data_IF_529168651169
#
_entry.id   IF_529168651169
#
_cell.length_a   1.000
_cell.length_b   1.000
_cell.length_c   1.000
_cell.angle_alpha   90.00
_cell.angle_beta   90.00
_cell.angle_gamma   90.00
#
_symmetry.space_group_name_H-M   'P 1'
#
loop_
_entity.id
_entity.type
_entity.pdbx_description
1 polymer ?
#
# COMPACT_ATOMS: atom_id res chain seq x y z
N UNK A 1 7.20 14.05 -3.57
CA UNK A 1 6.84 15.15 -4.10
C UNK A 1 7.45 16.06 -3.17
N UNK A 2 7.13 15.83 -1.75
CA UNK A 2 7.89 16.85 -0.76
C UNK A 2 9.20 17.08 -0.95
N UNK A 3 10.20 16.43 -1.04
CA UNK A 3 11.79 16.24 -1.49
C UNK A 3 12.09 17.16 -2.21
N UNK A 4 11.49 17.04 -3.23
CA UNK A 4 11.51 17.97 -4.60
C UNK A 4 11.40 19.00 -4.57
N UNK A 5 10.42 19.21 -3.82
CA UNK A 5 9.60 20.76 -3.74
C UNK A 5 10.78 21.28 -2.68
N UNK A 6 11.46 20.74 -1.89
CA UNK A 6 12.43 21.39 -0.80
C UNK A 6 13.67 21.16 -1.30
N UNK A 7 14.12 20.09 -2.08
CA UNK A 7 15.02 20.46 -2.86
C UNK A 7 15.40 21.57 -3.78
N UNK A 8 14.48 22.02 -4.78
CA UNK A 8 14.29 23.24 -5.61
C UNK A 8 14.12 24.24 -4.45
N UNK A 9 13.40 24.55 -3.45
CA UNK A 9 13.36 25.47 -2.97
C UNK A 9 15.46 26.12 -2.39
N UNK A 10 16.16 24.99 -2.08
CA UNK A 10 17.24 24.38 -1.66
C UNK A 10 18.08 24.79 -2.70
N UNK A 11 18.07 24.59 -3.88
CA UNK A 11 18.68 25.13 -5.34
C UNK A 11 18.82 26.52 -5.93
N UNK A 12 17.28 27.22 -5.65
CA UNK A 12 17.07 28.51 -6.31
C UNK A 12 17.13 29.49 -5.38
N UNK A 13 17.07 29.35 -3.86
CA UNK A 13 17.05 29.92 -2.64
C UNK A 13 15.53 30.65 -2.45
N UNK A 14 15.04 31.09 -3.60
CA UNK A 14 13.98 31.28 -3.92
C UNK A 14 13.01 31.28 -4.54
N UNK A 15 11.68 30.65 -4.46
CA UNK A 15 10.77 29.92 -5.97
C UNK A 15 9.50 30.57 -5.56
N UNK A 16 8.70 31.35 -6.82
CA UNK A 16 7.41 31.63 -6.63
C UNK A 16 6.13 30.74 -6.33
N UNK A 17 5.14 30.88 -5.39
CA UNK A 17 4.46 29.99 -5.08
C UNK A 17 3.66 29.44 -6.26
N UNK A 18 3.51 30.05 -7.25
CA UNK A 18 2.98 29.69 -8.99
C UNK A 18 3.65 29.30 -9.61
N UNK A 19 5.28 29.72 -9.49
CA UNK A 19 5.94 28.97 -10.64
C UNK A 19 6.42 28.14 -10.51
N UNK A 20 6.94 27.56 -9.41
CA UNK A 20 7.23 26.15 -9.01
C UNK A 20 6.64 24.76 -9.89
N UNK A 21 5.69 24.82 -9.99
CA UNK A 21 5.29 23.77 -10.64
C UNK A 21 5.57 24.12 -12.01
N UNK A 22 5.75 25.08 -12.83
CA UNK A 22 6.44 24.96 -14.26
C UNK A 22 8.02 24.54 -14.21
N UNK A 23 8.25 24.46 -13.28
CA UNK A 23 9.81 23.95 -13.07
C UNK A 23 9.89 22.18 -13.37
N UNK A 24 8.93 21.73 -13.25
CA UNK A 24 8.55 20.05 -13.35
C UNK A 24 8.21 20.06 -14.91
N UNK A 25 7.61 21.04 -15.73
CA UNK A 25 7.02 20.73 -17.43
C UNK A 25 5.91 20.31 -17.25
N UNK A 26 5.06 20.67 -16.43
CA UNK A 26 3.79 19.81 -16.54
C UNK A 26 3.79 18.34 -16.16
N UNK A 27 4.87 17.65 -15.57
CA UNK A 27 4.62 16.17 -14.67
C UNK A 27 3.96 16.57 -13.96
N UNK A 28 2.90 15.40 -14.50
CA UNK A 28 1.12 15.19 -13.45
C UNK A 28 1.31 15.09 -12.24
N UNK A 29 2.25 14.38 -11.27
CA UNK A 29 2.43 14.22 -9.95
C UNK A 29 2.40 15.61 -9.28
N UNK A 30 3.61 17.08 -9.96
CA UNK A 30 3.93 18.15 -9.85
C UNK A 30 2.40 19.31 -10.31
N UNK A 31 1.37 19.01 -10.44
CA UNK A 31 0.76 19.74 -11.33
C UNK A 31 -0.22 20.26 -9.88
N UNK A 32 -1.49 20.53 -9.91
CA UNK A 32 -2.29 20.93 -8.66
C UNK A 32 -2.47 20.18 -7.78
N UNK A 33 -2.59 18.16 -7.97
CA UNK A 33 -2.30 17.70 -6.90
C UNK A 33 -1.16 18.23 -5.86
N UNK A 34 -0.24 18.40 -6.38
CA UNK A 34 0.61 18.84 -5.52
C UNK A 34 0.63 20.18 -3.79
N UNK A 35 -0.41 20.66 -4.64
CA UNK A 35 -0.38 22.06 -3.88
C UNK A 35 -1.02 21.49 -2.47
N UNK A 36 -2.10 20.32 -1.91
CA UNK A 36 -2.68 20.60 -0.66
C UNK A 36 -1.14 19.97 0.02
N UNK A 37 0.17 19.34 -0.32
CA UNK A 37 1.38 19.11 -0.28
C UNK A 37 2.39 20.05 -0.05
N UNK A 38 2.61 21.23 -0.52
CA UNK A 38 2.99 22.38 -0.46
C UNK A 38 2.31 23.51 0.87
N UNK A 39 0.91 23.74 0.60
CA UNK A 39 0.27 23.98 2.28
C UNK A 39 1.10 23.24 2.91
N UNK A 40 0.73 22.03 3.35
CA UNK A 40 1.31 21.27 4.34
C UNK A 40 2.93 21.66 4.73
N UNK A 41 3.67 21.54 3.86
CA UNK A 41 4.79 22.40 4.22
C UNK A 41 5.50 23.41 5.02
N UNK A 42 4.50 24.42 4.10
CA UNK A 42 4.50 25.64 4.67
C UNK A 42 3.65 25.86 6.17
N UNK A 43 2.68 24.54 6.27
CA UNK A 43 1.86 25.14 8.01
C UNK A 43 2.68 24.37 8.85
N UNK A 44 3.47 23.42 8.49
CA UNK A 44 4.51 22.68 9.19
C UNK A 44 5.76 23.46 9.49
N UNK A 45 6.50 24.75 8.89
CA UNK A 45 7.48 25.27 8.80
C UNK A 45 8.68 24.66 7.91
N UNK A 46 8.69 23.75 7.29
CA UNK A 46 9.18 23.43 6.45
C UNK A 46 9.64 24.13 5.54
N UNK A 47 8.72 24.83 4.67
CA UNK A 47 8.91 25.88 3.84
C UNK A 47 8.52 27.41 4.84
N UNK A 48 8.87 28.44 4.53
CA UNK A 48 8.13 29.76 4.86
C UNK A 48 8.16 30.25 3.26
N UNK A 49 7.04 31.06 3.61
CA UNK A 49 6.63 32.18 2.50
C UNK A 49 6.29 33.50 3.04
N UNK A 50 6.83 34.27 1.98
CA UNK A 50 7.10 35.77 1.77
C UNK A 50 6.43 35.77 0.43
N UNK A 51 5.23 37.45 0.84
CA UNK A 51 4.69 37.48 -0.50
C UNK A 51 4.27 36.09 -1.61
N UNK A 52 4.60 36.57 -2.61
CA UNK A 52 5.12 35.01 -3.63
C UNK A 52 5.96 34.20 -3.48
N UNK A 53 6.51 34.13 -2.38
CA UNK A 53 8.00 33.60 -2.50
C UNK A 53 8.13 32.24 -1.56
N UNK A 54 8.62 31.26 -1.50
CA UNK A 54 8.78 30.14 -1.11
C UNK A 54 10.09 29.86 -0.91
N UNK A 55 10.74 29.62 0.16
CA UNK A 55 11.99 29.60 0.75
C UNK A 55 12.08 28.48 1.90
N UNK A 56 13.03 27.80 2.15
CA UNK A 56 13.16 26.99 3.17
C UNK A 56 13.12 27.59 4.30
N UNK A 57 12.15 26.54 5.16
CA UNK A 57 11.55 26.96 6.51
C UNK A 57 12.65 26.36 7.80
N UNK A 58 12.82 27.25 9.06
CA UNK A 58 13.40 26.46 9.82
C UNK A 58 13.46 25.57 10.34
N UNK A 59 12.40 24.30 10.25
CA UNK A 59 12.15 22.99 10.60
C UNK A 59 12.91 22.32 9.46
N UNK A 60 13.03 22.28 8.02
CA UNK A 60 13.46 21.75 7.25
C UNK A 60 14.99 22.39 7.22
N UNK A 61 15.76 23.43 8.00
CA UNK A 61 16.88 23.43 8.38
C UNK A 61 17.09 22.84 9.49
N UNK A 62 16.50 22.28 10.76
CA UNK A 62 16.59 21.35 12.12
C UNK A 62 16.70 20.02 11.82
N UNK A 63 15.85 19.91 10.49
CA UNK A 63 15.78 18.34 10.56
C UNK A 63 16.91 17.89 8.88
N UNK A 64 17.18 18.59 8.12
CA UNK A 64 18.06 18.29 6.97
C UNK A 64 19.57 18.94 6.95
N UNK A 65 19.64 20.10 7.85
CA UNK A 65 20.46 21.08 7.85
C UNK A 65 21.88 20.42 7.94
N UNK A 66 22.04 18.98 9.00
CA UNK A 66 23.11 18.76 9.75
C UNK A 66 24.49 18.14 8.38
N UNK A 67 24.03 17.53 7.50
CA UNK A 67 24.88 17.61 6.33
C UNK A 67 24.59 17.98 4.95
N UNK A 68 24.17 19.49 5.02
CA UNK A 68 24.03 20.16 3.77
C UNK A 68 22.92 19.39 2.87
N UNK A 69 21.81 19.19 3.41
CA UNK A 69 20.83 18.16 3.16
C UNK A 69 21.58 17.29 1.91
N UNK A 70 21.94 16.51 2.11
CA UNK A 70 22.35 15.22 2.06
C UNK A 70 21.18 14.69 1.48
N UNK A 71 20.59 14.10 2.92
CA UNK A 71 19.58 13.09 2.94
C UNK A 71 17.94 13.54 1.80
N UNK A 72 18.07 14.78 1.48
CA UNK A 72 17.28 14.79 0.36
C UNK A 72 17.53 14.72 -0.98
N UNK A 73 18.27 14.86 -0.95
CA UNK A 73 18.97 13.98 -2.49
C UNK A 73 19.19 12.46 -3.19
N UNK A 74 18.89 11.65 -1.64
CA UNK A 74 19.15 10.03 -2.09
C UNK A 74 18.07 9.22 -2.41
N UNK A 75 17.73 9.05 -3.32
CA UNK A 75 16.40 8.63 -4.28
C UNK A 75 17.07 7.12 -3.75
N UNK A 76 17.79 6.54 -3.24
CA UNK A 76 17.47 4.89 -3.05
C UNK A 76 16.74 4.69 -2.00
N UNK A 77 15.55 4.37 -1.83
CA UNK A 77 15.07 3.62 -0.23
C UNK A 77 15.42 2.10 -0.57
N UNK A 78 16.28 1.29 -0.28
CA UNK A 78 16.22 0.22 -0.28
C UNK A 78 15.15 -0.54 0.61
N UNK A 79 13.54 -1.11 0.39
CA UNK A 79 12.65 -1.33 0.93
C UNK A 79 13.28 -2.09 2.94
N UNK A 80 13.26 -1.63 3.71
CA UNK A 80 13.49 -2.02 4.98
C UNK A 80 13.25 -3.47 5.10
N UNK A 81 14.27 -3.86 5.42
CA UNK A 81 13.99 -5.53 5.86
C UNK A 81 13.84 -4.94 7.17
N UNK A 82 13.18 -5.90 7.94
CA UNK A 82 13.74 -6.41 9.42
C UNK A 82 14.89 -7.72 9.94
N UNK A 83 15.61 -7.68 10.63
CA UNK A 83 16.36 -8.58 10.86
C UNK A 83 16.40 -9.76 12.33
N UNK A 84 15.70 -10.33 11.45
CA UNK A 84 15.02 -11.76 12.41
C UNK A 84 16.18 -12.38 13.37
N UNK A 85 15.81 -12.35 14.84
CA UNK A 85 17.06 -13.15 15.78
C UNK A 85 16.11 -13.69 16.61
N UNK A 86 17.12 -15.09 16.66
CA UNK A 86 16.39 -15.91 17.93
C UNK A 86 17.51 -15.95 18.95
N UNK A 87 17.48 -15.48 20.19
CA UNK A 87 18.12 -14.82 21.03
C UNK A 87 19.34 -13.64 20.27
N UNK A 88 20.99 -14.79 20.22
CA UNK A 88 21.90 -13.68 20.04
C UNK A 88 22.18 -13.80 18.08
N UNK A 89 21.31 -15.00 18.17
CA UNK A 89 21.93 -15.61 16.04
C UNK A 89 20.56 -14.47 15.50
N UNK A 90 21.38 -14.42 14.32
CA UNK A 90 20.33 -14.10 13.43
C UNK A 90 20.03 -15.03 12.70
N UNK A 91 18.90 -15.29 12.03
CA UNK A 91 17.91 -15.86 11.52
C UNK A 91 17.90 -15.86 9.79
N UNK A 92 17.98 -14.31 9.85
CA UNK A 92 17.76 -14.05 8.54
C UNK A 92 16.66 -12.49 8.25
N UNK A 93 16.19 -11.99 7.22
CA UNK A 93 15.64 -10.95 7.30
C UNK A 93 14.12 -11.17 6.94
N UNK A 94 13.08 -10.12 7.27
CA UNK A 94 12.07 -10.54 7.07
C UNK A 94 11.15 -9.10 6.52
N UNK A 95 9.96 -9.18 6.02
CA UNK A 95 9.35 -7.99 4.83
C UNK A 95 8.41 -7.37 6.64
N UNK A 96 8.56 -5.90 6.77
CA UNK A 96 7.55 -5.22 7.48
C UNK A 96 6.16 -5.65 7.43
N UNK A 97 5.80 -5.57 6.60
CA UNK A 97 4.26 -5.95 6.34
C UNK A 97 3.64 -7.37 7.22
N UNK A 98 4.89 -8.45 7.08
CA UNK A 98 4.76 -9.80 7.97
C UNK A 98 4.51 -9.20 9.57
N UNK A 99 4.85 -8.43 10.13
CA UNK A 99 5.56 -7.72 11.10
C UNK A 99 4.29 -6.29 11.54
N UNK A 100 3.63 -5.88 10.77
CA UNK A 100 2.50 -5.43 11.15
C UNK A 100 0.98 -5.56 10.71
N UNK A 101 0.86 -6.94 10.21
CA UNK A 101 -0.21 -7.55 10.09
C UNK A 101 -0.79 -8.10 11.35
N UNK A 102 -2.27 -7.17 11.40
CA UNK A 102 -3.01 -8.01 12.23
C UNK A 102 -3.60 -9.36 12.34
N UNK A 103 -3.21 -10.46 13.66
CA UNK A 103 -3.26 -11.52 13.36
C UNK A 103 -3.91 -12.03 14.80
N UNK A 104 -4.55 -13.10 14.94
CA UNK A 104 -5.38 -13.85 15.99
C UNK A 104 -4.73 -14.57 16.17
N UNK A 105 -4.27 -14.51 17.75
CA UNK A 105 -3.10 -14.88 18.48
C UNK A 105 -1.93 -14.80 18.01
N UNK A 106 -0.82 -15.51 18.29
CA UNK A 106 0.77 -15.41 18.79
C UNK A 106 0.89 -15.28 16.93
N UNK A 107 1.86 -14.21 16.65
CA UNK A 107 2.24 -13.85 15.01
C UNK A 107 3.45 -15.16 15.08
N UNK A 108 3.47 -15.80 14.23
CA UNK A 108 4.49 -16.69 13.69
C UNK A 108 4.87 -16.28 12.28
N UNK A 109 6.58 -16.78 12.22
CA UNK A 109 7.04 -16.51 10.82
C UNK A 109 7.78 -17.62 10.57
N UNK A 110 7.70 -17.92 9.04
CA UNK A 110 8.29 -18.89 8.49
C UNK A 110 9.87 -18.64 7.83
N UNK A 111 10.86 -18.92 8.41
CA UNK A 111 12.24 -18.39 8.09
C UNK A 111 13.38 -20.11 8.32
N UNK A 112 13.85 -20.22 7.45
CA UNK A 112 15.05 -21.02 6.97
C UNK A 112 14.58 -22.41 7.26
N UNK A 113 13.21 -22.01 6.96
CA UNK A 113 12.65 -23.94 6.76
C UNK A 113 12.06 -24.43 8.29
N UNK A 114 12.33 -23.22 9.32
CA UNK A 114 11.50 -23.17 10.99
C UNK A 114 10.14 -22.37 11.01
N UNK A 115 9.09 -22.94 11.81
CA UNK A 115 8.38 -21.78 12.38
C UNK A 115 9.15 -21.31 13.64
N UNK A 116 8.78 -19.74 13.48
CA UNK A 116 9.27 -18.71 14.90
C UNK A 116 8.25 -18.04 15.11
N UNK A 117 8.28 -17.99 16.66
CA UNK A 117 6.96 -17.01 16.98
C UNK A 117 7.42 -16.02 17.56
N UNK A 118 7.19 -14.82 16.82
CA UNK A 118 7.38 -13.74 17.51
C UNK A 118 6.91 -12.65 18.90
N UNK A 119 8.21 -12.96 19.57
CA UNK A 119 7.83 -12.63 20.95
C UNK A 119 8.22 -10.82 21.12
N UNK A 120 8.98 -10.24 20.21
CA UNK A 120 9.29 -8.78 20.59
C UNK A 120 9.62 -8.44 18.74
N UNK A 121 9.29 -6.92 18.79
CA UNK A 121 9.85 -6.18 17.48
C UNK A 121 10.65 -4.77 17.96
N UNK A 122 11.53 -4.78 17.57
CA UNK A 122 12.32 -3.22 18.22
C UNK A 122 12.12 -2.52 16.29
N UNK A 123 11.23 -1.98 16.68
CA UNK A 123 11.14 -1.23 14.89
C UNK A 123 12.19 0.02 14.94
N UNK A 124 12.84 0.12 15.97
CA UNK A 124 14.02 1.71 15.88
C UNK A 124 14.90 0.63 15.29
N UNK A 125 15.42 -0.47 15.66
CA UNK A 125 16.76 -0.78 14.87
C UNK A 125 16.53 -1.75 14.02
N UNK A 126 14.87 -1.75 13.57
CA UNK A 126 14.33 -2.72 12.86
C UNK A 126 14.43 -4.42 12.58
N UNK A 127 14.58 -4.73 14.12
CA UNK A 127 14.81 -6.12 14.71
C UNK A 127 13.44 -6.99 15.11
N UNK A 128 13.62 -7.91 14.47
CA UNK A 128 12.45 -8.75 15.19
C UNK A 128 12.95 -10.10 15.69
N UNK A 129 12.76 -10.33 17.25
CA UNK A 129 13.09 -10.85 18.09
C UNK A 129 12.10 -12.49 17.99
N UNK A 130 12.60 -13.95 17.76
CA UNK A 130 11.62 -14.65 18.01
C UNK A 130 11.87 -15.90 18.71
N UNK A 131 10.95 -16.94 18.87
CA UNK A 131 11.50 -18.27 19.39
C UNK A 131 10.82 -19.49 18.26
N UNK A 132 11.60 -20.47 18.53
CA UNK A 132 11.11 -21.57 17.92
C UNK A 132 9.79 -21.97 18.32
N UNK A 133 9.07 -22.56 17.42
CA UNK A 133 7.82 -23.41 17.57
C UNK A 133 7.54 -24.24 16.73
N UNK A 134 6.51 -25.23 16.74
CA UNK A 134 6.36 -26.65 15.55
C UNK A 134 5.60 -26.00 15.44
N UNK A 135 4.92 -24.75 14.50
CA UNK A 135 3.74 -25.13 13.60
C UNK A 135 3.68 -23.58 13.20
N UNK A 136 2.57 -23.18 12.05
CA UNK A 136 1.91 -22.17 11.74
C UNK A 136 2.61 -21.05 11.37
N UNK A 137 4.11 -21.10 10.89
CA UNK A 137 4.91 -19.92 10.37
C UNK A 137 4.24 -19.73 9.24
N UNK A 138 3.68 -18.34 8.98
CA UNK A 138 3.73 -17.68 7.49
C UNK A 138 4.73 -17.28 6.96
N UNK A 139 5.42 -17.77 5.71
CA UNK A 139 6.10 -17.14 5.10
C UNK A 139 5.69 -15.95 4.00
N UNK A 140 6.43 -14.74 3.69
CA UNK A 140 6.18 -13.87 2.59
C UNK A 140 6.84 -13.37 2.46
N UNK A 141 7.73 -13.81 1.08
CA UNK A 141 8.93 -12.80 0.17
C UNK A 141 8.00 -11.63 -0.19
N UNK A 142 8.18 -10.57 -0.33
CA UNK A 142 7.96 -9.66 -1.03
C UNK A 142 9.12 -9.52 -2.03
N UNK A 143 9.47 -10.17 -2.72
CA UNK A 143 10.04 -9.67 -3.84
C UNK A 143 9.88 -8.49 -4.86
N UNK A 144 11.09 -7.66 -4.80
CA UNK A 144 10.93 -6.43 -4.81
C UNK A 144 10.01 -5.75 -5.95
N UNK A 145 9.59 -6.88 -6.76
CA UNK A 145 8.28 -6.41 -8.08
C UNK A 145 7.39 -6.69 -7.18
N UNK A 146 6.61 -7.29 -6.42
CA UNK A 146 5.82 -7.86 -5.45
C UNK A 146 5.05 -6.59 -4.97
N UNK A 147 6.13 -5.18 -4.65
CA UNK A 147 6.23 -4.23 -4.06
C UNK A 147 5.43 -3.22 -4.96
N UNK A 148 4.61 -3.60 -6.11
CA UNK A 148 3.86 -2.83 -6.94
C UNK A 148 2.11 -3.58 -6.99
N UNK A 149 1.51 -3.32 -6.00
CA UNK A 149 -0.03 -3.01 -5.76
C UNK A 149 -0.44 -3.26 -7.14
N UNK A 150 -1.05 -4.91 -7.67
CA UNK A 150 -1.53 -4.49 -9.34
C UNK A 150 -2.81 -3.27 -9.44
N UNK A 151 -2.61 -3.08 -9.89
CA UNK A 151 -3.18 -2.07 -10.84
C UNK A 151 -4.97 -2.43 -11.24
N UNK A 152 -5.95 -1.99 -11.37
CA UNK A 152 -7.29 -2.56 -12.16
C UNK A 152 -7.04 -2.67 -13.24
N UNK A 153 -6.25 -2.43 -14.06
CA UNK A 153 -5.64 -2.27 -15.29
C UNK A 153 -5.59 -3.57 -15.66
N UNK A 154 -4.59 -3.87 -15.15
CA UNK A 154 -3.82 -5.25 -15.20
C UNK A 154 -4.42 -6.09 -14.80
N UNK A 155 -5.00 -6.03 -13.29
CA UNK A 155 -5.89 -7.57 -12.90
C UNK A 155 -7.23 -7.53 -13.64
N UNK A 156 -7.64 -6.27 -13.86
CA UNK A 156 -9.12 -6.61 -15.27
C UNK A 156 -8.25 -7.26 -16.42
N UNK A 157 -7.45 -7.12 -16.54
CA UNK A 157 -6.42 -7.56 -18.11
C UNK A 157 -6.76 -9.36 -17.67
N UNK A 158 -5.97 -9.38 -16.62
CA UNK A 158 -6.03 -11.01 -16.11
C UNK A 158 -7.34 -11.70 -16.11
N UNK A 159 -8.39 -10.97 -16.11
CA UNK A 159 -9.81 -11.53 -15.80
C UNK A 159 -9.87 -11.64 -16.89
N UNK A 160 -10.22 -10.93 -17.91
CA UNK A 160 -10.62 -10.77 -19.59
C UNK A 160 -9.79 -11.85 -19.78
N UNK A 161 -8.53 -12.38 -19.28
CA UNK A 161 -7.48 -13.61 -20.47
C UNK A 161 -9.00 -14.95 -19.57
N UNK A 162 -8.61 -14.59 -18.27
CA UNK A 162 -9.55 -15.97 -17.82
C UNK A 162 -11.02 -16.28 -18.54
N UNK A 163 -11.80 -15.22 -18.94
CA UNK A 163 -12.27 -15.26 -19.65
C UNK A 163 -13.01 -15.63 -20.74
N UNK A 164 -11.80 -15.87 -21.57
CA UNK A 164 -11.38 -16.18 -22.71
C UNK A 164 -10.90 -15.41 -23.74
N UNK A 165 -10.06 -14.03 -23.67
CA UNK A 165 -9.65 -13.13 -24.13
C UNK A 165 -7.98 -13.67 -24.24
N UNK A 166 -7.98 -13.95 -25.56
CA UNK A 166 -6.33 -14.31 -26.06
C UNK A 166 -5.58 -12.71 -26.08
N UNK A 167 -3.90 -13.47 -25.43
CA UNK A 167 -3.27 -12.00 -25.71
C UNK A 167 -2.92 -11.70 -27.62
N UNK A 168 -2.86 -10.46 -27.55
CA UNK A 168 -2.37 -10.28 -29.35
C UNK A 168 -0.91 -10.55 -29.19
N UNK A 169 -0.56 -11.86 -28.73
CA UNK A 169 0.97 -12.21 -29.02
C UNK A 169 0.73 -13.19 -30.21
N UNK A 170 1.45 -14.10 -30.68
CA UNK A 170 1.82 -15.03 -31.11
C UNK A 170 2.25 -16.13 -29.92
N UNK A 171 1.55 -16.98 -29.72
CA UNK A 171 1.35 -18.48 -28.59
C UNK A 171 2.02 -19.14 -29.27
N UNK A 172 3.06 -20.21 -28.19
CA UNK A 172 3.65 -21.55 -28.56
C UNK A 172 2.78 -22.58 -28.25
N UNK A 173 2.29 -23.93 -29.03
CA UNK A 173 1.35 -24.77 -28.27
C UNK A 173 1.53 -24.87 -26.76
N UNK A 174 2.91 -25.03 -26.52
CA UNK A 174 2.81 -24.85 -25.02
C UNK A 174 2.33 -24.06 -24.16
N UNK A 175 2.46 -22.72 -24.42
CA UNK A 175 1.97 -21.85 -24.24
C UNK A 175 0.23 -21.36 -24.21
N UNK A 176 -0.32 -22.06 -25.43
CA UNK A 176 -1.46 -22.13 -25.54
C UNK A 176 -2.46 -23.08 -24.15
N UNK A 177 -1.66 -24.55 -24.17
CA UNK A 177 -2.04 -25.70 -23.71
C UNK A 177 -1.90 -25.23 -21.96
N UNK A 178 -1.05 -24.13 -21.48
CA UNK A 178 -0.94 -23.62 -20.00
C UNK A 178 -1.77 -22.65 -20.57
N UNK A 179 -2.08 -22.11 -21.12
CA UNK A 179 -3.10 -21.20 -20.79
C UNK A 179 -4.87 -21.54 -20.77
N UNK A 180 -4.78 -22.34 -21.56
CA UNK A 180 -6.22 -23.38 -21.24
C UNK A 180 -6.65 -24.21 -19.91
N UNK A 181 -5.20 -25.09 -19.09
CA UNK A 181 -5.27 -25.14 -18.09
C UNK A 181 -5.63 -24.10 -16.92
N UNK A 182 -5.26 -23.02 -16.89
CA UNK A 182 -5.11 -22.01 -15.96
C UNK A 182 -6.76 -21.53 -16.26
N UNK A 183 -7.38 -21.16 -17.26
CA UNK A 183 -8.72 -21.30 -17.57
C UNK A 183 -9.66 -21.80 -16.67
N UNK A 184 -8.95 -23.55 -17.27
CA UNK A 184 -10.28 -24.40 -16.26
C UNK A 184 -9.85 -24.14 -15.32
N UNK A 185 -8.71 -24.35 -14.52
CA UNK A 185 -8.50 -23.92 -12.93
C UNK A 185 -8.84 -22.89 -11.98
N UNK A 186 -9.22 -21.94 -13.03
CA UNK A 186 -9.86 -20.72 -12.20
C UNK A 186 -11.27 -20.30 -13.02
N UNK A 187 -11.72 -21.40 -13.49
CA UNK A 187 -13.13 -21.06 -14.08
C UNK A 187 -13.91 -20.38 -13.08
N UNK A 188 -14.22 -20.80 -11.74
CA UNK A 188 -14.83 -20.76 -10.92
C UNK A 188 -14.93 -18.82 -10.25
N UNK A 189 -13.42 -18.44 -10.33
CA UNK A 189 -13.09 -17.25 -9.37
C UNK A 189 -13.53 -15.83 -10.85
N UNK A 190 -14.29 -16.22 -11.93
CA UNK A 190 -14.51 -14.86 -12.78
C UNK A 190 -15.78 -15.43 -13.41
N UNK A 191 -16.98 -14.42 -13.59
CA UNK A 191 -17.66 -14.86 -14.47
C UNK A 191 -18.39 -13.38 -15.41
N UNK A 192 -18.82 -13.91 -16.65
CA UNK A 192 -19.07 -12.62 -17.44
C UNK A 192 -19.71 -11.68 -16.97
N UNK A 193 -21.06 -11.53 -16.90
CA UNK A 193 -22.08 -10.97 -15.77
C UNK A 193 -21.56 -10.56 -14.63
N UNK A 194 -20.36 -9.82 -13.85
CA UNK A 194 -20.08 -9.43 -13.02
C UNK A 194 -18.09 -10.55 -11.90
N UNK A 195 -18.91 -9.81 -10.40
CA UNK A 195 -17.66 -10.35 -10.02
C UNK A 195 -18.38 -11.35 -9.22
N UNK A 196 -17.82 -12.36 -8.38
CA UNK A 196 -17.76 -13.44 -7.80
C UNK A 196 -17.30 -12.98 -6.28
N UNK A 197 -18.83 -14.37 -6.02
CA UNK A 197 -18.35 -14.06 -4.18
C UNK A 197 -18.60 -15.83 -4.41
N UNK A 198 -17.07 -16.39 -3.84
CA UNK A 198 -17.08 -17.97 -3.62
C UNK A 198 -17.31 -18.03 -1.94
N UNK A 199 -17.94 -19.10 -1.77
CA UNK A 199 -17.87 -19.85 -0.54
C UNK A 199 -17.42 -21.42 -0.24
N UNK A 200 -16.11 -21.43 0.06
CA UNK A 200 -15.37 -23.01 -0.23
C UNK A 200 -14.24 -23.48 0.08
N UNK A 201 -14.19 -24.50 0.50
CA UNK A 201 -12.84 -25.14 0.95
C UNK A 201 -12.58 -25.40 2.58
N UNK A 202 -11.55 -26.11 3.13
CA UNK A 202 -11.75 -26.41 4.64
C UNK A 202 -11.34 -25.71 5.63
N UNK A 203 -11.49 -24.68 5.17
CA UNK A 203 -11.59 -23.14 6.09
C UNK A 203 -13.20 -22.45 6.32
N UNK A 204 -14.04 -22.84 5.56
CA UNK A 204 -15.03 -21.75 5.68
C UNK A 204 -15.36 -20.83 5.25
N UNK A 205 -13.99 -20.16 4.40
CA UNK A 205 -13.48 -18.96 3.19
C UNK A 205 -14.94 -18.54 2.51
N UNK A 206 -15.02 -17.30 2.88
CA UNK A 206 -15.63 -16.30 1.75
C UNK A 206 -14.74 -15.72 1.31
N UNK A 207 -14.65 -15.33 -0.24
CA UNK A 207 -13.85 -14.45 -1.00
C UNK A 207 -14.74 -13.87 -2.14
N UNK A 208 -14.61 -12.32 -2.11
CA UNK A 208 -14.78 -11.43 -3.27
C UNK A 208 -13.96 -11.67 -4.05
N UNK A 209 -13.97 -12.07 -5.44
CA UNK A 209 -13.34 -12.03 -6.70
C UNK A 209 -13.45 -10.61 -7.33
N UNK A 210 -13.25 -9.44 -6.56
CA UNK A 210 -13.21 -8.63 -7.61
C UNK A 210 -12.06 -7.77 -9.10
N UNK A 211 -11.03 -8.75 -8.99
CA UNK A 211 -10.02 -8.08 -10.03
C UNK A 211 -9.86 -6.65 -10.04
N UNK A 212 -10.11 -5.84 -8.98
CA UNK A 212 -10.08 -4.56 -9.02
C UNK A 212 -8.75 -3.45 -8.65
N UNK A 213 -7.74 -4.75 -8.76
CA UNK A 213 -6.61 -3.99 -8.04
C UNK A 213 -6.67 -3.87 -6.46
N UNK A 214 -5.07 -3.39 -5.88
CA UNK A 214 -4.79 -3.31 -4.22
C UNK A 214 -5.75 -1.88 -3.85
N UNK A 215 -5.50 -1.33 -4.49
CA UNK A 215 -5.84 0.03 -4.14
C UNK A 215 -7.48 -0.23 -3.98
N UNK A 216 -8.05 -0.24 -4.97
CA UNK A 216 -9.65 -0.44 -5.02
C UNK A 216 -10.01 -1.16 -3.70
N UNK A 217 -9.28 -2.32 -3.72
CA UNK A 217 -9.90 -3.22 -2.71
C UNK A 217 -9.29 -3.18 -1.43
N UNK A 218 -8.03 -2.14 -0.86
CA UNK A 218 -7.82 -1.56 0.03
C UNK A 218 -9.03 -0.37 0.61
N UNK A 219 -9.60 0.03 -0.16
CA UNK A 219 -10.84 1.25 0.05
C UNK A 219 -12.01 0.29 0.06
N UNK A 220 -12.61 -0.47 -0.59
CA UNK A 220 -13.46 -1.57 -0.38
C UNK A 220 -13.46 -2.31 0.78
N UNK A 221 -12.39 -2.93 1.25
CA UNK A 221 -11.53 -2.99 2.92
C UNK A 221 -12.29 -2.42 3.89
N UNK A 222 -11.84 -1.42 3.45
CA UNK A 222 -12.01 0.16 4.51
C UNK A 222 -13.44 0.49 4.63
N UNK A 223 -13.93 0.72 3.59
CA UNK A 223 -15.53 1.27 3.58
C UNK A 223 -16.40 0.08 3.94
N UNK A 224 -16.47 -1.33 3.31
CA UNK A 224 -17.27 -2.19 3.94
C UNK A 224 -16.83 -3.30 5.00
N UNK A 225 -16.70 -2.67 6.22
CA UNK A 225 -16.06 -2.93 7.62
C UNK A 225 -16.36 -4.07 8.27
N UNK A 226 -18.04 -4.34 8.14
CA UNK A 226 -19.22 -4.40 8.59
C UNK A 226 -18.98 -6.07 7.86
N UNK A 227 -18.55 -6.41 6.86
CA UNK A 227 -18.67 -7.72 5.92
C UNK A 227 -17.51 -7.88 5.49
N UNK A 228 -16.58 -7.18 5.47
CA UNK A 228 -15.12 -7.63 4.93
C UNK A 228 -14.73 -8.20 6.36
N UNK A 229 -13.17 -9.31 6.43
CA UNK A 229 -13.01 -9.65 7.53
C UNK A 229 -11.95 -8.79 8.21
N UNK A 230 -12.04 -8.44 9.02
CA UNK A 230 -11.10 -7.31 9.96
C UNK A 230 -9.42 -7.98 9.58
N UNK A 231 -9.57 -9.27 9.89
CA UNK A 231 -7.73 -9.82 10.30
C UNK A 231 -7.07 -9.99 9.31
N UNK A 232 -7.86 -9.65 7.99
CA UNK A 232 -7.42 -10.05 6.75
C UNK A 232 -7.11 -9.31 5.48
N UNK A 233 -5.99 -8.47 4.90
CA UNK A 233 -5.91 -7.44 4.04
C UNK A 233 -6.30 -7.89 2.88
N UNK A 234 -6.89 -7.40 2.00
CA UNK A 234 -7.35 -7.46 0.82
C UNK A 234 -6.24 -7.70 -0.12
N UNK A 235 -6.08 -8.29 -1.16
CA UNK A 235 -5.20 -8.83 -1.95
C UNK A 235 -5.37 -8.27 -3.41
N UNK A 236 -4.80 -7.75 -4.76
CA UNK A 236 -4.75 -7.25 -5.56
C UNK A 236 -6.65 -7.73 -6.34
N UNK A 237 -6.30 -9.46 -6.34
CA UNK A 237 -7.82 -9.94 -6.95
C UNK A 237 -8.78 -9.99 -6.26
N UNK A 238 -8.67 -9.82 -4.88
CA UNK A 238 -10.07 -10.50 -4.48
C UNK A 238 -10.12 -9.85 -2.35
N UNK A 239 -11.13 -9.88 -2.40
CA UNK A 239 -11.37 -9.15 -0.54
C UNK A 239 -12.23 -10.02 0.14
N UNK A 240 -11.51 -10.33 1.42
CA UNK A 240 -11.79 -11.58 2.13
C UNK A 240 -13.05 -10.73 2.55
N UNK A 241 -14.23 -11.97 2.96
CA UNK A 241 -15.66 -11.40 3.89
C UNK A 241 -15.94 -12.24 4.75
N UNK A 242 -16.32 -12.01 5.81
CA UNK A 242 -16.73 -12.98 7.19
C UNK A 242 -17.72 -13.93 6.82
N UNK A 243 -17.36 -14.75 7.10
CA UNK A 243 -18.09 -15.98 6.62
C UNK A 243 -19.37 -16.27 7.28
N UNK A 244 -19.91 -15.54 8.00
CA UNK A 244 -21.19 -15.69 8.47
C UNK A 244 -22.20 -14.82 7.45
N UNK A 245 -21.29 -14.26 6.23
CA UNK A 245 -21.83 -12.81 5.36
C UNK A 245 -22.92 -14.20 4.85
N UNK A 246 -24.46 -13.13 4.99
CA UNK A 246 -25.64 -13.62 4.02
C UNK A 246 -25.88 -12.79 3.04
N UNK A 247 -26.78 -12.97 2.02
CA UNK A 247 -26.79 -12.42 0.49
C UNK A 247 -27.49 -11.11 1.14
N UNK A 248 -29.02 -10.87 2.20
CA UNK A 248 -29.24 -9.94 2.67
C UNK A 248 -27.70 -8.60 2.95
N UNK A 249 -27.22 -9.07 4.03
CA UNK A 249 -25.97 -8.57 4.71
C UNK A 249 -25.08 -7.49 3.65
N UNK A 250 -25.15 -8.54 2.21
CA UNK A 250 -24.18 -8.21 0.90
C UNK A 250 -25.16 -6.76 0.48
N UNK A 251 -25.97 -7.08 0.01
CA UNK A 251 -26.83 -6.37 -0.63
C UNK A 251 -26.97 -4.61 0.15
N UNK A 252 -27.21 -4.99 1.41
CA UNK A 252 -27.44 -3.71 2.51
C UNK A 252 -25.87 -3.12 1.99
N UNK A 253 -24.41 -3.95 2.64
CA UNK A 253 -23.77 -3.23 2.63
C UNK A 253 -23.13 -2.42 1.43
N UNK A 254 -23.85 -3.21 0.17
CA UNK A 254 -23.43 -2.69 -1.25
C UNK A 254 -23.96 -1.47 -1.13
N UNK A 255 -25.55 -1.19 -0.94
CA UNK A 255 -26.46 0.26 -1.00
C UNK A 255 -25.87 1.15 0.19
N UNK A 256 -25.39 0.90 0.94
CA UNK A 256 -24.55 1.81 2.05
C UNK A 256 -23.09 2.10 1.71
N UNK A 257 -22.22 1.55 1.05
CA UNK A 257 -21.15 1.58 0.34
C UNK A 257 -21.12 2.68 -1.30
N UNK A 258 -22.45 2.57 -1.79
CA UNK A 258 -22.48 3.47 -2.93
C UNK A 258 -22.46 5.05 -2.60
N UNK A 259 -23.19 5.22 -1.29
CA UNK A 259 -23.60 6.53 -0.80
C UNK A 259 -21.75 7.29 -0.22
N UNK A 260 -21.06 6.43 0.50
CA UNK A 260 -19.70 6.67 1.53
C UNK A 260 -18.98 5.66 1.12
N UNK A 261 -18.20 6.17 0.39
CA UNK A 261 -16.17 5.29 0.38
C UNK A 261 -15.44 6.00 1.41
N UNK A 262 -14.96 4.90 2.22
CA UNK A 262 -13.72 5.35 3.20
C UNK A 262 -12.28 4.91 2.94
N UNK A 263 -11.20 5.74 2.82
CA UNK A 263 -10.20 5.34 2.73
C UNK A 263 -9.83 4.76 3.73
N UNK A 264 -8.82 4.04 3.59
CA UNK A 264 -7.77 2.91 3.96
C UNK A 264 -6.89 3.50 5.01
N UNK A 265 -7.01 3.44 6.74
CA UNK A 265 -5.91 3.95 7.22
C UNK A 265 -4.59 3.63 6.98
N UNK A 266 -3.53 4.59 7.11
CA UNK A 266 -2.41 4.65 7.34
C UNK A 266 -1.83 4.31 8.51
N UNK A 267 -1.24 2.73 8.73
CA UNK A 267 -0.41 2.52 10.13
C UNK A 267 0.56 3.62 10.17
N UNK A 268 0.96 4.58 11.24
CA UNK A 268 1.69 5.08 11.44
C UNK A 268 2.94 4.63 11.70
N UNK A 269 2.98 3.23 12.41
CA UNK A 269 4.21 2.21 12.36
C UNK A 269 4.86 1.89 10.72
N UNK A 270 3.86 1.37 10.15
CA UNK A 270 4.66 1.14 9.02
C UNK A 270 5.49 1.91 8.43
N UNK A 271 4.88 3.79 8.77
CA UNK A 271 5.09 4.84 7.81
C UNK A 271 6.84 5.05 8.77
N UNK A 272 6.42 4.89 10.31
CA UNK A 272 8.27 5.10 10.91
C UNK A 272 9.06 4.37 9.88
N UNK A 273 10.27 5.46 9.91
CA UNK A 273 11.49 5.39 9.16
C UNK A 273 11.47 5.12 7.49
N UNK A 274 10.35 5.49 6.85
CA UNK A 274 10.32 5.95 5.77
C UNK A 274 11.00 7.14 6.01
N UNK A 275 11.69 7.89 4.52
CA UNK A 275 12.66 9.64 4.83
C UNK A 275 11.79 10.41 5.00
N UNK A 276 10.13 10.29 4.70
CA UNK A 276 9.61 11.88 4.99
C UNK A 276 8.46 10.90 5.30
N UNK A 277 8.33 10.55 6.44
CA UNK A 277 6.92 9.76 7.61
C UNK A 277 6.81 11.14 8.80
N UNK A 278 7.83 12.03 8.90
CA UNK A 278 7.93 12.78 9.75
C UNK A 278 7.15 14.40 9.80
N UNK A 279 6.86 14.65 8.41
CA UNK A 279 5.98 15.07 7.39
C UNK A 279 4.66 15.14 7.78
N UNK A 280 4.02 13.90 7.50
CA UNK A 280 2.87 13.81 7.89
C UNK A 280 1.59 13.43 9.50
N UNK A 281 2.93 13.21 10.19
CA UNK A 281 2.44 12.56 11.33
C UNK A 281 1.13 13.32 12.41
N UNK A 282 0.97 14.34 12.29
CA UNK A 282 0.45 14.93 13.45
C UNK A 282 -0.93 15.64 12.89
N UNK A 283 -1.75 15.25 11.87
CA UNK A 283 -3.13 16.32 11.88
C UNK A 283 -4.51 15.32 11.74
N UNK A 284 -5.49 15.03 12.62
CA UNK A 284 -6.74 13.91 12.06
C UNK A 284 -7.67 14.91 11.14
N UNK A 285 -7.33 15.66 10.40
CA UNK A 285 -7.97 16.60 9.90
C UNK A 285 -7.55 16.70 8.08
N UNK A 286 -7.09 15.67 7.36
CA UNK A 286 -6.72 15.68 5.92
C UNK A 286 -7.11 15.01 5.32
N UNK A 287 -8.17 14.47 5.89
CA UNK A 287 -9.08 12.82 5.27
C UNK A 287 -9.95 13.32 4.29
N UNK A 288 -10.51 14.47 4.86
CA UNK A 288 -11.78 15.49 4.20
C UNK A 288 -11.79 15.72 3.14
N UNK A 289 -10.33 16.84 2.95
CA UNK A 289 -10.58 17.49 1.63
C UNK A 289 -9.97 17.68 -0.13
N UNK A 290 -9.84 15.94 -0.14
CA UNK A 290 -9.69 15.61 -1.49
C UNK A 290 -10.09 15.25 -2.32
N UNK A 291 -11.31 14.84 -1.38
CA UNK A 291 -12.67 14.43 -1.92
C UNK A 291 -13.42 14.93 -3.33
N UNK A 292 -13.56 16.36 -3.31
CA UNK A 292 -14.21 17.85 -3.53
C UNK A 292 -13.67 18.19 -5.29
N UNK A 293 -12.62 18.11 -6.22
CA UNK A 293 -11.80 18.47 -7.03
C UNK A 293 -11.89 17.61 -8.02
N UNK A 294 -12.46 16.47 -8.30
CA UNK A 294 -12.28 15.63 -8.96
C UNK A 294 -13.37 15.82 -9.81
N UNK A 295 -14.18 16.43 -10.15
CA UNK A 295 -15.80 16.93 -10.91
C UNK A 295 -15.41 18.36 -11.75
N UNK A 296 -14.37 18.13 -12.80
CA UNK A 296 -14.88 19.55 -14.00
C UNK A 296 -13.26 18.90 -15.07
#
# INVERSE_FOLDING_TARGET
MAQQVLALCLQEHTVGDRLWQEWWGGLGPFGPAAEPIVRHLVGEGYLERDGDLLFIGPEAERRFGYRHFMDLTAVFTAAPEFTVLSGRSEIGTTDPQLLTEEVAGPRRLLLAGRNWQVTYIDWSRRRCFVEPVDGGGKARWSSGRALRALSHELTGAAREVLLGADPPVTLTKRAESALAQVREDNAEYVHPDGTVILRGGRDTNVRWWTWAGYRANATLAATLTNIADPLQRPTDTYVRLREDLTPDDWQKAKAEAESRLCLPAVDARAASGLKFNTAPSDSPQLSGDLAFSAHN
#
